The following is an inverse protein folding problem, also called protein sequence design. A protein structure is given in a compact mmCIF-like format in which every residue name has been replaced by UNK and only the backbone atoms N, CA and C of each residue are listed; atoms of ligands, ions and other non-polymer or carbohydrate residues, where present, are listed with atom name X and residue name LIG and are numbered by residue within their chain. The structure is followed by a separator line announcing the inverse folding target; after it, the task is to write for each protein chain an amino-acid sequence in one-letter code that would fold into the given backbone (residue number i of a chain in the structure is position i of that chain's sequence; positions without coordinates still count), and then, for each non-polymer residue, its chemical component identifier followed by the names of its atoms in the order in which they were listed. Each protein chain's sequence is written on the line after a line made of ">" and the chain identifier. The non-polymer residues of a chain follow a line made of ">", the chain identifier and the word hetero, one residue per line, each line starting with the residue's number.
data_IF_139445053246
#
_entry.id   IF_139445053246
#
_cell.length_a   1.000
_cell.length_b   1.000
_cell.length_c   1.000
_cell.angle_alpha   90.00
_cell.angle_beta   90.00
_cell.angle_gamma   90.00
#
_symmetry.space_group_name_H-M   'P 1'
#
loop_
_entity.id
_entity.type
_entity.pdbx_description
1 polymer ?
#
# COMPACT_ATOMS: atom_id res chain seq x y z
N UNK A 1 12.84 38.87 -7.12
CA UNK A 1 12.53 37.61 -7.33
C UNK A 1 11.96 37.08 -8.30
N UNK A 2 12.24 36.37 -9.13
CA UNK A 2 11.25 35.44 -9.86
C UNK A 2 10.57 34.20 -9.05
N UNK A 3 9.13 34.30 -9.20
CA UNK A 3 8.54 33.60 -8.58
C UNK A 3 8.13 32.65 -10.08
N UNK A 4 8.06 31.26 -9.97
CA UNK A 4 7.50 30.43 -10.70
C UNK A 4 6.52 29.47 -10.54
N UNK A 5 5.42 29.64 -11.31
CA UNK A 5 4.44 29.01 -10.40
C UNK A 5 4.28 27.53 -11.92
N UNK A 6 4.02 26.53 -11.12
CA UNK A 6 3.67 25.38 -11.55
C UNK A 6 2.18 24.95 -11.23
N UNK A 7 1.54 24.65 -12.37
CA UNK A 7 0.42 23.87 -12.51
C UNK A 7 0.21 22.38 -12.38
N UNK A 8 -0.94 21.99 -11.75
CA UNK A 8 -1.06 20.38 -11.89
C UNK A 8 -1.23 20.00 -13.17
N UNK A 9 -1.87 20.56 -13.78
CA UNK A 9 -1.97 20.65 -15.65
C UNK A 9 -0.77 19.82 -16.32
N UNK A 10 0.34 20.86 -15.44
CA UNK A 10 1.92 20.60 -16.20
C UNK A 10 2.33 19.39 -15.86
N UNK A 11 1.74 18.68 -14.84
CA UNK A 11 2.64 17.34 -14.49
C UNK A 11 2.04 16.21 -15.48
N UNK A 12 3.33 15.97 -16.28
CA UNK A 12 3.48 15.19 -17.46
C UNK A 12 3.19 13.73 -17.11
N UNK A 13 2.06 13.54 -16.55
CA UNK A 13 1.36 11.87 -16.03
C UNK A 13 1.70 10.53 -17.41
N UNK A 14 1.22 10.99 -18.59
CA UNK A 14 1.36 9.89 -19.31
C UNK A 14 2.38 9.40 -19.71
N UNK A 15 3.25 10.59 -20.15
CA UNK A 15 4.65 10.24 -20.43
C UNK A 15 5.44 9.86 -19.09
N UNK A 16 5.17 9.78 -17.83
CA UNK A 16 5.45 9.47 -16.89
C UNK A 16 4.79 7.41 -16.73
N UNK A 17 4.07 7.58 -16.55
CA UNK A 17 2.87 6.47 -16.73
C UNK A 17 3.54 5.22 -17.86
N UNK A 18 3.78 5.96 -19.46
CA UNK A 18 4.22 4.96 -20.60
C UNK A 18 5.72 4.56 -20.01
N UNK A 19 6.60 5.94 -19.37
CA UNK A 19 7.97 5.48 -19.02
C UNK A 19 7.80 4.28 -18.45
N UNK A 20 7.39 4.39 -17.21
CA UNK A 20 7.08 3.08 -16.43
C UNK A 20 6.19 1.92 -16.42
N UNK A 21 5.90 2.04 -17.46
CA UNK A 21 5.42 0.72 -18.25
C UNK A 21 5.94 0.16 -19.52
N UNK A 22 7.14 0.82 -20.16
CA UNK A 22 8.34 0.91 -20.58
C UNK A 22 9.32 -0.23 -20.18
N UNK A 23 9.17 -0.29 -18.48
CA UNK A 23 9.79 -1.22 -17.56
C UNK A 23 9.31 -3.07 -17.32
N UNK A 24 8.08 -2.92 -18.03
CA UNK A 24 7.34 -4.17 -17.85
C UNK A 24 7.36 -4.74 -19.14
N UNK A 25 7.60 -6.44 -19.38
CA UNK A 25 7.24 -7.30 -20.21
C UNK A 25 6.44 -6.86 -21.30
N UNK A 26 5.09 -6.58 -20.83
CA UNK A 26 4.06 -6.68 -21.56
C UNK A 26 3.15 -5.40 -21.24
N UNK A 27 3.93 -3.80 -21.09
CA UNK A 27 3.57 -2.45 -20.73
C UNK A 27 2.23 -2.08 -21.46
N UNK A 28 2.01 -2.96 -22.98
CA UNK A 28 0.51 -2.69 -23.57
C UNK A 28 -0.51 -3.25 -23.05
N UNK A 29 -0.02 -4.45 -22.76
CA UNK A 29 -1.45 -5.25 -21.99
C UNK A 29 -1.79 -4.32 -20.59
N UNK A 30 -0.95 -4.11 -19.95
CA UNK A 30 -1.00 -3.49 -18.38
C UNK A 30 -1.58 -2.34 -18.82
N UNK A 31 -1.26 -1.25 -19.61
CA UNK A 31 -1.89 -0.24 -20.63
C UNK A 31 -3.64 -0.03 -20.37
N UNK A 32 -3.93 -1.55 -21.18
CA UNK A 32 -5.23 -1.73 -21.41
C UNK A 32 -6.03 -2.00 -20.06
N UNK A 33 -5.46 -2.93 -18.85
CA UNK A 33 -5.98 -3.12 -17.66
C UNK A 33 -6.06 -2.02 -17.02
N UNK A 34 -4.79 -1.05 -17.19
CA UNK A 34 -5.14 0.59 -16.48
C UNK A 34 -6.38 0.99 -17.08
N UNK A 35 -6.50 1.32 -18.37
CA UNK A 35 -7.75 1.91 -18.99
C UNK A 35 -9.18 1.42 -18.67
N UNK A 36 -9.18 -0.13 -18.72
CA UNK A 36 -10.59 -0.66 -18.95
C UNK A 36 -10.84 -0.63 -16.89
N UNK A 37 -10.22 -1.11 -15.98
CA UNK A 37 -10.27 -1.45 -14.89
C UNK A 37 -9.79 -0.57 -13.96
N UNK A 38 -8.55 0.42 -14.11
CA UNK A 38 -8.18 0.80 -12.92
C UNK A 38 -8.74 2.50 -13.08
N UNK A 39 -8.46 2.74 -14.18
CA UNK A 39 -9.29 4.49 -14.16
C UNK A 39 -10.47 4.57 -14.02
N UNK A 40 -11.55 3.72 -14.26
CA UNK A 40 -13.07 3.90 -13.48
C UNK A 40 -12.91 3.47 -11.85
N UNK A 41 -11.92 2.60 -11.19
CA UNK A 41 -11.81 2.81 -10.05
C UNK A 41 -11.01 4.51 -9.09
N UNK A 42 -10.11 4.77 -9.77
CA UNK A 42 -9.60 6.34 -10.06
C UNK A 42 -10.72 7.18 -9.40
N UNK A 43 -11.84 7.17 -11.22
CA UNK A 43 -13.34 7.79 -10.98
C UNK A 43 -13.96 7.79 -9.66
N UNK A 44 -13.77 6.33 -9.51
CA UNK A 44 -14.73 6.09 -8.02
C UNK A 44 -14.00 6.81 -6.94
N UNK A 45 -12.89 6.49 -6.62
CA UNK A 45 -12.30 7.15 -5.43
C UNK A 45 -12.73 8.69 -5.60
N UNK A 46 -12.53 9.06 -6.36
CA UNK A 46 -12.34 10.86 -6.57
C UNK A 46 -13.77 11.55 -6.44
N UNK A 47 -15.06 10.48 -6.57
CA UNK A 47 -15.81 11.23 -6.53
C UNK A 47 -16.44 11.17 -4.81
N UNK A 48 -15.87 9.65 -4.44
CA UNK A 48 -16.26 9.70 -2.94
C UNK A 48 -15.39 10.60 -2.23
N UNK A 49 -13.83 10.88 -2.26
CA UNK A 49 -13.14 10.97 -1.44
C UNK A 49 -12.04 12.49 -1.45
N UNK A 50 -12.37 13.00 -2.89
CA UNK A 50 -11.53 13.97 -3.21
C UNK A 50 -11.72 15.42 -2.14
N UNK A 51 -12.83 15.37 -1.15
CA UNK A 51 -12.72 16.08 -0.20
C UNK A 51 -12.30 15.50 1.40
N UNK A 52 -11.46 14.37 1.35
CA UNK A 52 -11.88 13.83 2.72
C UNK A 52 -9.85 13.37 2.80
N UNK A 53 -9.30 13.45 1.83
CA UNK A 53 -8.28 12.73 1.74
C UNK A 53 -7.13 14.54 1.03
N UNK A 54 -6.64 15.45 1.96
CA UNK A 54 -5.57 15.92 0.94
C UNK A 54 -4.47 15.90 0.09
N UNK A 55 -4.68 15.70 -0.56
CA UNK A 55 -3.36 15.51 -1.82
C UNK A 55 -3.99 13.85 -2.74
N UNK A 56 -5.11 13.62 -2.49
CA UNK A 56 -5.36 12.43 -3.21
C UNK A 56 -5.34 12.74 -4.64
N UNK A 57 -4.39 11.96 -5.62
CA UNK A 57 -4.28 12.72 -7.02
C UNK A 57 -4.22 11.72 -7.82
N UNK A 58 -4.32 11.46 -8.89
CA UNK A 58 -4.27 10.43 -10.09
C UNK A 58 -2.87 9.93 -10.54
N UNK A 59 -2.10 10.94 -9.88
CA UNK A 59 -0.51 10.39 -10.04
C UNK A 59 -0.26 9.56 -8.93
N UNK A 60 -0.97 10.02 -7.59
CA UNK A 60 -0.24 9.11 -6.63
C UNK A 60 -1.50 7.76 -6.57
N UNK A 61 -2.10 7.93 -7.26
CA UNK A 61 -3.42 6.65 -7.38
C UNK A 61 -2.27 5.51 -7.99
N UNK A 62 -1.79 6.05 -9.32
CA UNK A 62 -1.17 5.29 -10.79
C UNK A 62 0.46 5.29 -9.72
N UNK A 63 0.81 5.82 -8.90
CA UNK A 63 2.32 5.56 -8.43
C UNK A 63 1.96 4.30 -7.39
N UNK A 64 0.71 4.13 -6.64
CA UNK A 64 0.10 3.07 -5.38
C UNK A 64 0.47 2.09 -6.24
N UNK A 65 -0.93 2.14 -7.35
CA UNK A 65 -0.52 0.80 -8.48
C UNK A 65 0.66 0.66 -8.68
N UNK A 66 2.20 1.25 -9.57
CA UNK A 66 3.13 0.67 -9.89
C UNK A 66 3.72 0.13 -8.93
N UNK A 67 3.56 0.51 -7.91
CA UNK A 67 4.29 -0.21 -6.67
C UNK A 67 3.89 -1.15 -6.41
N UNK A 68 2.60 -1.57 -6.17
CA UNK A 68 2.13 -2.85 -6.36
C UNK A 68 2.34 -4.19 -7.36
N UNK A 69 2.88 -3.45 -8.88
CA UNK A 69 2.90 -4.32 -9.53
C UNK A 69 4.59 -4.46 -9.76
N UNK A 70 5.12 -3.75 -9.23
CA UNK A 70 6.73 -4.12 -9.19
C UNK A 70 7.18 -4.71 -8.13
N UNK A 71 6.27 -4.84 -7.14
CA UNK A 71 6.38 -5.42 -6.00
C UNK A 71 6.22 -7.06 -5.87
N UNK A 72 5.80 -7.61 -6.70
CA UNK A 72 5.76 -9.43 -6.72
C UNK A 72 7.09 -9.55 -6.70
N UNK A 73 7.36 -10.61 -5.83
CA UNK A 73 8.58 -11.15 -5.25
C UNK A 73 9.54 -11.60 -6.66
N UNK A 74 9.51 -11.22 -7.61
CA UNK A 74 10.70 -11.95 -8.35
C UNK A 74 11.18 -10.82 -8.81
N UNK A 75 10.71 -9.66 -8.74
CA UNK A 75 11.43 -8.98 -9.93
C UNK A 75 10.77 -9.24 -11.59
N UNK A 76 10.10 -9.96 -11.40
CA UNK A 76 9.63 -10.12 -12.74
C UNK A 76 8.05 -9.62 -13.18
N UNK A 77 8.79 -8.71 -14.30
CA UNK A 77 7.51 -7.83 -14.48
C UNK A 77 6.91 -8.26 -15.26
N UNK A 78 6.14 -9.52 -15.21
CA UNK A 78 5.64 -10.34 -16.07
C UNK A 78 4.10 -10.64 -15.50
N UNK A 79 3.54 -9.50 -15.79
CA UNK A 79 2.08 -9.77 -14.90
C UNK A 79 1.06 -9.93 -16.15
N UNK A 80 0.94 -10.62 -16.62
CA UNK A 80 -0.20 -11.32 -17.57
C UNK A 80 -1.77 -11.47 -17.50
N UNK A 81 -1.77 -11.83 -16.34
CA UNK A 81 -3.08 -12.07 -15.99
C UNK A 81 -4.21 -11.36 -14.94
N UNK A 82 -5.37 -10.81 -15.56
CA UNK A 82 -6.59 -9.97 -15.88
C UNK A 82 -6.59 -10.28 -13.96
N UNK A 83 -6.41 -11.43 -13.64
CA UNK A 83 -6.98 -11.35 -12.18
C UNK A 83 -5.46 -10.65 -11.22
N UNK A 84 -4.60 -11.19 -11.57
CA UNK A 84 -3.13 -10.63 -10.68
C UNK A 84 -3.54 -9.49 -10.40
N UNK A 85 -3.69 -8.64 -11.66
CA UNK A 85 -3.70 -7.04 -11.83
C UNK A 85 -4.81 -6.12 -10.86
N UNK A 86 -5.85 -7.26 -11.26
CA UNK A 86 -7.29 -6.81 -10.70
C UNK A 86 -7.13 -6.78 -9.04
N UNK A 87 -6.44 -7.65 -8.13
CA UNK A 87 -6.08 -8.11 -7.15
C UNK A 87 -4.79 -6.89 -6.74
N UNK A 88 -4.11 -6.70 -7.25
CA UNK A 88 -2.63 -5.92 -7.11
C UNK A 88 -3.08 -4.04 -7.32
N UNK A 89 -4.57 -3.73 -8.46
CA UNK A 89 -5.04 -2.79 -8.37
C UNK A 89 -5.98 -2.54 -7.07
N UNK A 90 -7.14 -3.35 -6.85
CA UNK A 90 -7.75 -3.54 -5.46
C UNK A 90 -6.92 -2.90 -4.35
N UNK A 91 -5.61 -3.64 -4.12
CA UNK A 91 -4.77 -3.38 -2.70
C UNK A 91 -4.57 -2.07 -3.05
N UNK A 92 -4.04 -1.28 -4.24
CA UNK A 92 -3.33 -0.08 -4.26
C UNK A 92 -4.29 1.09 -3.89
N UNK A 93 -5.49 1.01 -4.63
CA UNK A 93 -6.87 1.36 -3.76
C UNK A 93 -6.84 1.51 -2.21
N UNK A 94 -6.62 0.35 -2.15
CA UNK A 94 -7.18 0.19 -0.19
C UNK A 94 -6.05 1.69 0.64
N UNK A 95 -4.99 1.81 -0.08
CA UNK A 95 -3.98 2.78 0.66
C UNK A 95 -5.06 4.50 0.70
N UNK A 96 -6.00 4.23 0.24
CA UNK A 96 -6.58 5.79 -0.09
C UNK A 96 -8.52 5.85 0.35
N UNK A 97 -8.97 4.27 0.81
CA UNK A 97 -9.73 3.99 1.44
C UNK A 97 -9.73 3.77 2.72
N UNK A 98 -10.67 3.61 3.63
CA UNK A 98 -11.11 3.45 4.98
C UNK A 98 -11.82 1.97 4.96
N UNK A 99 -11.05 1.08 6.09
CA UNK A 99 -11.15 -0.01 5.70
C UNK A 99 -12.81 -0.92 6.38
N UNK A 100 -13.79 0.41 6.80
CA UNK A 100 -14.83 -0.27 6.35
C UNK A 100 -15.65 0.06 5.07
N UNK A 101 -15.09 0.68 4.22
CA UNK A 101 -15.58 0.14 2.73
C UNK A 101 -14.57 -0.54 1.65
N UNK A 102 -13.48 -0.84 1.91
CA UNK A 102 -13.00 -1.65 1.15
C UNK A 102 -13.45 -3.08 0.57
N UNK A 103 -14.68 -3.61 1.34
CA UNK A 103 -15.31 -4.43 1.08
C UNK A 103 -16.01 -4.16 -0.13
N UNK A 104 -17.13 -2.91 -0.16
CA UNK A 104 -17.94 -2.57 -0.87
C UNK A 104 -17.45 -2.17 -2.25
N UNK A 105 -16.28 -1.87 -2.35
CA UNK A 105 -15.29 -1.50 -3.41
C UNK A 105 -14.05 -2.42 -4.09
N UNK A 106 -14.17 -3.44 -3.28
CA UNK A 106 -13.70 -4.85 -3.48
C UNK A 106 -14.22 -5.69 -4.66
N UNK A 107 -15.86 -5.90 -3.72
CA UNK A 107 -17.32 -6.53 -4.38
C UNK A 107 -17.51 -5.31 -6.19
N UNK A 108 -17.08 -4.02 -5.72
CA UNK A 108 -17.34 -3.45 -7.01
C UNK A 108 -16.68 -3.53 -8.09
N UNK A 109 -14.94 -3.62 -7.73
CA UNK A 109 -14.00 -3.35 -8.63
C UNK A 109 -14.05 -4.92 -9.73
N UNK A 110 -14.22 -6.09 -8.83
CA UNK A 110 -14.36 -7.56 -8.88
C UNK A 110 -14.84 -7.47 -10.42
N UNK A 111 -16.74 -7.28 -10.10
CA UNK A 111 -17.59 -7.10 -10.53
C UNK A 111 -17.13 -6.75 -11.98
N UNK A 112 -16.62 -5.37 -12.13
CA UNK A 112 -16.03 -4.58 -12.94
C UNK A 112 -14.90 -5.09 -13.90
N UNK A 113 -14.30 -6.27 -12.97
CA UNK A 113 -13.28 -7.03 -14.24
C UNK A 113 -13.78 -8.28 -14.60
N UNK A 114 -15.10 -8.61 -13.73
CA UNK A 114 -15.74 -9.81 -14.29
C UNK A 114 -15.47 -11.18 -13.61
N UNK A 115 -14.42 -10.57 -12.59
CA UNK A 115 -13.87 -11.74 -11.52
C UNK A 115 -15.22 -12.50 -10.70
N UNK A 116 -15.20 -13.66 -10.50
CA UNK A 116 -16.08 -14.52 -9.70
C UNK A 116 -15.61 -14.09 -8.29
N UNK A 117 -16.30 -13.63 -7.03
CA UNK A 117 -15.84 -13.42 -5.76
C UNK A 117 -16.56 -14.64 -5.15
N UNK A 118 -15.77 -15.90 -4.25
CA UNK A 118 -16.36 -16.50 -3.96
C UNK A 118 -17.09 -16.10 -2.56
N UNK A 119 -16.69 -15.33 -1.96
CA UNK A 119 -17.05 -14.75 -0.43
C UNK A 119 -17.77 -13.24 -0.65
N UNK A 120 -18.44 -12.53 -1.51
CA UNK A 120 -18.87 -11.68 -0.99
C UNK A 120 -19.02 -10.66 0.22
N UNK A 121 -19.28 -11.13 1.47
CA UNK A 121 -18.85 -10.27 2.51
C UNK A 121 -17.47 -9.68 2.96
N UNK A 122 -16.33 -10.47 2.36
CA UNK A 122 -15.08 -10.80 2.84
C UNK A 122 -14.34 -10.38 1.60
N UNK A 123 -14.78 -9.64 0.52
CA UNK A 123 -14.28 -9.88 -0.95
C UNK A 123 -12.41 -8.82 -0.88
N UNK A 124 -12.40 -7.89 0.41
CA UNK A 124 -11.02 -7.83 0.89
C UNK A 124 -10.34 -8.60 1.19
N UNK A 125 -10.26 -9.51 1.47
CA UNK A 125 -9.29 -10.93 1.37
C UNK A 125 -8.88 -11.40 0.40
N UNK A 126 -9.15 -11.26 -0.71
CA UNK A 126 -8.89 -12.30 -1.50
C UNK A 126 -7.64 -11.94 -2.25
N UNK A 127 -7.21 -12.80 -2.99
CA UNK A 127 -5.41 -12.84 -3.07
C UNK A 127 -5.15 -13.85 -4.15
N UNK A 128 -4.01 -13.15 -5.19
CA UNK A 128 -3.47 -14.46 -6.46
C UNK A 128 -2.56 -15.30 -5.71
N UNK A 129 -3.35 -16.63 -5.48
CA UNK A 129 -1.98 -17.29 -5.47
C UNK A 129 -1.66 -17.82 -7.26
N UNK A 130 -0.29 -17.50 -7.16
CA UNK A 130 1.04 -17.60 -8.09
C UNK A 130 0.90 -19.17 -8.45
N UNK A 131 1.20 -19.58 -7.40
CA UNK A 131 1.62 -21.53 -7.44
C UNK A 131 0.25 -22.00 -8.00
N UNK A 132 -0.82 -21.69 -7.69
CA UNK A 132 -2.10 -22.28 -8.15
C UNK A 132 -3.24 -21.77 -9.78
N UNK A 133 -2.13 -19.94 -9.59
CA UNK A 133 -2.90 -19.25 -10.67
C UNK A 133 -4.55 -19.02 -10.27
N UNK A 134 -4.87 -19.05 -9.28
CA UNK A 134 -6.23 -19.16 -8.95
C UNK A 134 -6.34 -17.84 -7.76
N UNK A 135 -7.56 -17.02 -7.93
CA UNK A 135 -7.83 -16.57 -6.89
C UNK A 135 -8.40 -16.92 -5.51
N UNK A 136 -7.52 -16.66 -4.39
CA UNK A 136 -7.78 -17.69 -3.44
C UNK A 136 -8.36 -16.63 -2.36
N UNK A 137 -9.00 -16.76 -0.80
CA UNK A 137 -8.82 -15.95 -0.03
C UNK A 137 -8.18 -16.35 1.27
N UNK A 138 -7.81 -15.06 2.02
CA UNK A 138 -7.10 -14.95 3.31
C UNK A 138 -8.07 -15.93 3.73
N UNK A 139 -7.37 -16.90 4.91
CA UNK A 139 -7.57 -18.04 5.60
C UNK A 139 -7.35 -17.66 7.12
N UNK A 140 -8.33 -17.65 8.27
CA UNK A 140 -7.43 -17.07 9.53
C UNK A 140 -7.13 -18.62 10.29
N UNK A 141 -5.76 -18.67 11.05
CA UNK A 141 -5.34 -19.71 11.45
C UNK A 141 -5.32 -19.48 12.71
N UNK A 142 -6.35 -20.84 13.53
CA UNK A 142 -6.95 -20.58 14.71
C UNK A 142 -5.83 -21.49 16.17
N UNK A 143 -4.61 -21.73 15.10
CA UNK A 143 -3.61 -22.48 15.93
C UNK A 143 -2.71 -21.60 15.80
N UNK A 144 -2.37 -20.41 16.91
CA UNK A 144 -1.47 -19.39 17.37
C UNK A 144 -1.20 -19.86 18.71
N UNK A 145 0.43 -20.30 18.94
CA UNK A 145 0.64 -20.29 20.57
C UNK A 145 2.00 -19.05 20.01
N UNK A 146 1.95 -18.28 19.29
CA UNK A 146 2.95 -16.71 19.18
C UNK A 146 2.55 -15.64 19.94
N UNK A 147 3.16 -14.53 19.91
CA UNK A 147 2.54 -12.95 20.27
C UNK A 147 1.76 -12.67 19.21
N UNK A 148 1.91 -13.00 18.05
CA UNK A 148 1.17 -12.57 16.94
C UNK A 148 -0.10 -14.02 16.66
N UNK A 149 -1.67 -13.79 16.02
CA UNK A 149 -2.20 -14.46 16.01
C UNK A 149 -2.67 -14.16 14.71
N UNK A 150 -2.11 -15.09 12.99
CA UNK A 150 -2.29 -15.04 12.37
C UNK A 150 -3.43 -14.91 11.61
N UNK A 151 -4.27 -13.94 11.69
CA UNK A 151 -5.79 -13.85 11.21
C UNK A 151 -5.67 -13.38 9.72
N UNK A 152 -6.54 -13.51 8.72
CA UNK A 152 -6.89 -13.39 6.82
C UNK A 152 -6.46 -11.81 7.51
N UNK A 153 -6.57 -11.09 8.23
CA UNK A 153 -6.15 -9.62 7.73
C UNK A 153 -4.73 -9.30 7.84
N UNK A 154 -4.04 -9.78 8.58
CA UNK A 154 -2.85 -9.36 9.27
C UNK A 154 -2.29 -10.61 8.14
N UNK A 155 -2.46 -11.55 7.80
CA UNK A 155 -1.53 -11.77 6.71
C UNK A 155 -1.92 -11.55 5.03
N UNK A 156 -3.26 -10.54 5.15
CA UNK A 156 -3.29 -9.58 4.38
C UNK A 156 -2.22 -8.59 4.28
N UNK A 157 -2.24 -8.00 5.17
CA UNK A 157 -0.81 -6.76 5.76
C UNK A 157 0.15 -7.02 5.54
N UNK A 158 0.88 -8.38 5.90
CA UNK A 158 2.56 -8.82 6.07
C UNK A 158 2.58 -8.81 4.68
N UNK A 159 1.56 -9.79 3.46
CA UNK A 159 1.98 -9.68 2.78
C UNK A 159 1.96 -7.80 1.76
N UNK A 160 1.48 -7.48 1.83
CA UNK A 160 1.54 -5.84 1.57
C UNK A 160 2.60 -5.06 2.04
N UNK A 161 2.71 -5.76 3.24
CA UNK A 161 4.13 -5.13 4.14
C UNK A 161 5.68 -5.94 3.22
N UNK A 162 5.75 -6.98 3.31
CA UNK A 162 6.64 -7.63 1.96
C UNK A 162 6.71 -6.87 0.47
N UNK A 163 5.84 -6.73 0.23
CA UNK A 163 5.60 -6.21 -1.08
C UNK A 163 6.81 -4.90 -1.25
N UNK A 164 6.49 -4.03 0.14
CA UNK A 164 7.30 -2.94 0.09
C UNK A 164 8.56 -2.94 0.52
N UNK A 165 9.06 -4.09 1.00
CA UNK A 165 10.22 -4.16 1.40
C UNK A 165 11.09 -5.04 0.50
N UNK A 166 10.65 -5.72 -0.15
CA UNK A 166 11.38 -6.26 -1.52
C UNK A 166 11.24 -5.35 -2.59
N UNK A 167 10.77 -4.08 -2.59
CA UNK A 167 10.68 -3.33 -3.84
C UNK A 167 12.22 -2.78 -4.18
N UNK A 168 12.57 -2.85 -5.47
CA UNK A 168 13.82 -3.25 -5.62
C UNK A 168 14.57 -1.17 -5.36
N UNK A 169 14.00 -0.65 -5.05
CA UNK A 169 14.38 0.89 -4.07
C UNK A 169 13.50 0.56 -3.57
N UNK A 170 14.52 1.12 -2.02
CA UNK A 170 14.05 1.57 -0.85
C UNK A 170 12.86 2.64 -0.61
N UNK A 171 11.86 1.92 -0.84
CA UNK A 171 10.85 3.21 -1.18
C UNK A 171 10.09 3.48 0.10
N UNK A 172 10.29 4.67 0.84
CA UNK A 172 9.56 4.96 2.33
C UNK A 172 8.41 4.94 2.21
N UNK A 173 8.17 4.32 3.22
CA UNK A 173 6.40 4.17 3.73
C UNK A 173 6.12 4.15 4.72
N UNK A 174 4.62 4.66 4.76
CA UNK A 174 4.31 4.90 6.33
C UNK A 174 3.01 4.14 6.57
N UNK A 175 3.22 3.13 7.74
CA UNK A 175 1.92 2.47 8.38
C UNK A 175 1.29 3.61 9.18
N UNK A 176 -0.13 3.84 8.48
CA UNK A 176 -1.38 4.97 9.53
C UNK A 176 -2.26 4.30 9.85
N UNK A 177 -2.83 4.16 11.27
CA UNK A 177 -3.87 3.42 12.02
C UNK A 177 -4.03 4.20 13.71
N UNK A 178 -5.29 4.00 14.37
CA UNK A 178 -4.97 4.12 15.67
C UNK A 178 -3.76 3.31 16.72
N UNK A 179 -4.15 4.46 17.86
CA UNK A 179 -3.25 3.56 18.85
C UNK A 179 -3.71 2.08 18.97
N UNK A 180 -2.64 1.38 19.43
CA UNK A 180 -3.15 -0.09 19.75
C UNK A 180 -3.09 -0.65 19.04
N UNK A 181 -3.62 -0.29 17.52
CA UNK A 181 -3.29 -1.36 16.34
C UNK A 181 -2.33 -2.44 15.92
N UNK A 182 -1.61 -3.13 17.11
CA UNK A 182 -0.48 -3.54 16.51
C UNK A 182 0.71 -3.17 15.56
N UNK A 183 0.73 -1.58 14.89
CA UNK A 183 1.52 -1.64 14.18
C UNK A 183 3.11 -1.75 13.92
N UNK A 184 3.13 -1.46 15.27
CA UNK A 184 5.14 -2.14 15.35
C UNK A 184 5.08 -3.69 15.46
N UNK A 185 4.21 -4.64 16.19
CA UNK A 185 4.29 -5.85 16.32
C UNK A 185 4.35 -6.18 14.70
N UNK A 186 3.40 -5.59 13.64
CA UNK A 186 3.60 -6.13 12.49
C UNK A 186 4.68 -5.91 11.81
N UNK A 187 5.14 -4.45 11.52
CA UNK A 187 6.71 -4.30 10.87
C UNK A 187 7.91 -5.21 11.79
N UNK A 188 7.55 -5.57 13.13
CA UNK A 188 8.55 -6.71 14.25
C UNK A 188 8.62 -7.81 13.18
N UNK A 189 7.48 -8.09 12.72
CA UNK A 189 6.81 -9.55 12.29
C UNK A 189 7.71 -9.49 10.94
N UNK A 190 7.51 -8.61 10.41
CA UNK A 190 7.69 -8.78 8.70
C UNK A 190 8.86 -8.43 8.36
N UNK A 191 9.83 -7.67 8.96
CA UNK A 191 11.10 -7.71 9.38
C UNK A 191 12.23 -8.72 9.78
N UNK A 192 11.46 -9.35 10.94
CA UNK A 192 11.74 -10.33 11.14
C UNK A 192 11.78 -12.24 9.75
N UNK A 193 11.09 -12.08 8.78
CA UNK A 193 10.72 -12.79 8.25
C UNK A 193 12.10 -12.62 6.91
N UNK A 194 12.66 -11.38 7.02
CA UNK A 194 13.70 -10.97 6.20
C UNK A 194 15.13 -11.10 6.59
N UNK A 195 15.92 -11.90 6.19
CA UNK A 195 17.43 -11.63 5.77
C UNK A 195 18.12 -10.00 5.48
N UNK A 196 18.87 -10.02 6.58
CA UNK A 196 19.61 -8.75 6.26
C UNK A 196 18.95 -7.12 7.02
N UNK A 197 18.34 -7.36 7.20
CA UNK A 197 17.42 -5.76 7.56
C UNK A 197 17.74 -5.87 9.16
N UNK A 198 18.40 -4.50 9.54
CA UNK A 198 18.24 -4.03 10.97
C UNK A 198 17.22 -3.25 11.60
N UNK A 199 16.76 -3.16 12.30
CA UNK A 199 15.46 -2.52 12.52
C UNK A 199 15.81 -1.37 14.01
N UNK A 200 16.66 0.01 13.09
CA UNK A 200 16.38 0.76 14.36
C UNK A 200 15.10 1.51 14.92
N UNK A 201 14.80 1.03 15.78
CA UNK A 201 13.38 2.13 16.74
C UNK A 201 13.15 3.17 16.93
N UNK A 202 13.36 4.65 16.50
CA UNK A 202 13.02 5.59 17.29
C UNK A 202 11.68 6.61 17.13
N UNK A 203 11.69 6.72 18.52
CA UNK A 203 10.16 6.89 19.58
C UNK A 203 10.19 8.86 19.43
N UNK A 204 9.10 8.86 18.32
CA UNK A 204 8.96 10.53 18.10
C UNK A 204 8.12 10.86 19.27
N UNK A 205 8.63 11.93 19.73
CA UNK A 205 8.15 13.07 20.71
C UNK A 205 8.18 14.36 19.97
N UNK A 206 7.30 15.34 20.98
CA UNK A 206 6.87 16.65 20.88
C UNK A 206 8.41 17.38 21.00
N UNK A 207 9.38 17.08 21.58
CA UNK A 207 10.47 17.32 21.79
C UNK A 207 11.73 17.05 21.42
N UNK A 208 11.57 15.93 20.00
CA UNK A 208 12.67 15.31 19.13
C UNK A 208 13.16 16.31 18.43
N UNK A 209 14.09 16.18 18.60
CA UNK A 209 15.14 16.91 17.26
C UNK A 209 15.64 16.63 16.38
N UNK A 210 15.86 17.00 14.78
CA UNK A 210 16.48 16.17 14.25
C UNK A 210 18.00 15.99 14.23
N UNK A 211 18.96 16.94 15.33
CA UNK A 211 20.37 16.87 15.80
C UNK A 211 20.17 15.04 16.21
N UNK A 212 18.90 14.57 17.34
CA UNK A 212 18.62 13.56 18.20
C UNK A 212 18.69 12.43 16.79
N UNK A 213 17.93 12.68 15.68
CA UNK A 213 17.84 11.56 14.70
C UNK A 213 18.97 11.02 14.10
N UNK A 214 19.78 12.40 14.57
CA UNK A 214 21.56 12.04 13.41
C UNK A 214 22.10 11.46 14.65
N UNK A 215 21.98 11.75 16.02
CA UNK A 215 22.67 10.88 16.72
C UNK A 215 22.44 9.18 16.93
N UNK A 216 21.47 9.09 16.71
CA UNK A 216 20.80 7.78 16.47
C UNK A 216 21.07 6.95 15.30
N UNK A 217 21.32 7.83 14.06
CA UNK A 217 21.54 7.38 13.02
C UNK A 217 23.22 6.57 12.95
N UNK A 218 24.24 7.96 13.66
CA UNK A 218 25.00 7.69 13.74
C UNK A 218 26.12 6.39 14.50
N UNK A 219 25.12 6.23 15.67
CA UNK A 219 25.43 5.26 16.90
C UNK A 219 25.26 3.79 16.30
N UNK A 220 24.51 3.58 14.95
CA UNK A 220 23.84 2.56 14.15
C UNK A 220 24.62 2.35 13.17
N UNK A 221 26.09 2.57 13.44
CA UNK A 221 27.21 2.48 12.17
C UNK A 221 26.72 0.83 11.42
N UNK A 222 26.00 0.95 10.77
CA UNK A 222 25.39 0.02 9.59
C UNK A 222 24.46 0.65 8.44
N UNK A 223 24.67 -0.14 7.21
CA UNK A 223 23.82 0.26 5.82
C UNK A 223 22.33 0.08 6.08
N UNK A 224 21.53 0.92 5.40
CA UNK A 224 20.03 0.96 4.64
C UNK A 224 18.92 0.31 4.96
N UNK A 225 18.19 0.92 6.33
CA UNK A 225 16.85 0.23 6.62
C UNK A 225 16.04 1.37 7.40
N UNK A 226 15.91 2.51 7.16
CA UNK A 226 15.27 3.60 7.87
C UNK A 226 13.75 3.54 8.01
N UNK A 227 13.41 3.15 9.37
CA UNK A 227 12.13 3.03 9.83
C UNK A 227 11.32 4.21 11.08
N UNK A 228 10.95 5.56 10.47
CA UNK A 228 10.53 6.28 11.68
C UNK A 228 9.38 6.27 11.80
N UNK A 229 9.02 6.28 13.02
CA UNK A 229 7.54 6.05 13.86
C UNK A 229 6.87 7.37 13.80
N UNK A 230 6.18 7.46 13.25
CA UNK A 230 5.27 8.66 13.59
C UNK A 230 3.54 8.58 13.80
N UNK A 231 3.57 8.38 15.17
CA UNK A 231 2.29 8.36 16.08
C UNK A 231 1.40 9.84 15.30
N UNK A 232 0.86 9.81 14.32
CA UNK A 232 -0.38 11.14 14.09
C UNK A 232 -1.11 10.63 14.96
N UNK A 233 -1.25 11.22 16.32
CA UNK A 233 -2.23 11.60 17.13
C UNK A 233 -3.07 12.75 17.09
N UNK A 234 -4.07 12.46 16.03
CA UNK A 234 -5.58 13.51 15.93
C UNK A 234 -5.95 13.33 17.11
N UNK A 235 -5.91 14.61 17.86
CA UNK A 235 -6.64 14.49 18.71
C UNK A 235 -7.97 15.63 18.59
N UNK A 236 -9.09 14.57 18.45
CA UNK A 236 -10.57 15.09 17.96
C UNK A 236 -10.93 15.74 19.08
N UNK A 237 -10.56 16.70 19.78
CA UNK A 237 -11.13 17.21 20.99
C UNK A 237 -12.16 18.45 20.46
N UNK A 238 -13.25 18.01 20.35
CA UNK A 238 -14.79 19.30 20.57
C UNK A 238 -15.96 18.21 20.72
N UNK A 239 -15.98 17.44 21.59
CA UNK A 239 -17.22 17.23 21.95
C UNK A 239 -17.47 18.08 23.49
N UNK A 240 -18.08 19.70 23.06
CA UNK A 240 -18.55 19.83 24.26
C UNK A 240 -20.08 20.19 24.31
N UNK A 241 -20.56 19.43 24.93
CA UNK A 241 -22.32 19.65 25.03
C UNK A 241 -22.31 20.89 26.27
N UNK A 242 -23.17 21.89 25.66
CA UNK A 242 -24.38 22.19 26.61
C UNK A 242 -25.25 22.60 26.13
#
# INVERSE_FOLDING_TARGET
>A
MGIVNMNNEDYPLKRILEYQLSKFEFGDLIQSFIEEIYEPAMEWLEKEYLHTFPGLTRSRMLRALLLKLQAGHDNNFNIQNREEFTVAACHAAFEFLPVERQNEFSNWLYNKAGLYVANPNHSELMFYNKSRKSLDVYESDISGGGELIETASIKMYLQQLKSFLEAPSSTPFLVVGPAGAAKTLLIQHAVQDMSGYELLTINCSTQLTPAYIIHCLRQSELGFGLYIKREIIKHKYSSCST
#
